data_IF_873725845905
#
_entry.id   IF_873725845905
#
_cell.length_a   1.000
_cell.length_b   1.000
_cell.length_c   1.000
_cell.angle_alpha   90.00
_cell.angle_beta   90.00
_cell.angle_gamma   90.00
#
_symmetry.space_group_name_H-M   'P 1'
#
loop_
_entity.id
_entity.type
_entity.pdbx_description
1 polymer ?
#
# COMPACT_ATOMS: atom_id res chain seq x y z
N UNK A 1 -8.92 -7.95 -6.67
CA UNK A 1 -9.89 -8.51 -5.12
C UNK A 1 -9.92 -10.06 -5.19
N UNK A 2 -10.61 -10.73 -6.09
CA UNK A 2 -10.49 -12.51 -6.01
C UNK A 2 -9.41 -12.97 -6.13
N UNK A 3 -8.04 -12.33 -6.61
CA UNK A 3 -6.99 -13.60 -6.35
C UNK A 3 -6.41 -13.20 -5.03
N UNK A 4 -6.90 -12.18 -4.37
CA UNK A 4 -5.85 -11.63 -2.92
C UNK A 4 -6.46 -12.61 -2.17
N UNK A 5 -8.07 -12.51 -2.00
CA UNK A 5 -8.67 -13.32 -1.09
C UNK A 5 -8.64 -15.13 -1.23
N UNK A 6 -8.36 -15.44 -2.81
CA UNK A 6 -7.76 -16.78 -2.97
C UNK A 6 -6.43 -17.09 -2.20
N UNK A 7 -5.32 -16.13 -2.55
CA UNK A 7 -4.24 -16.32 -1.94
C UNK A 7 -4.31 -16.25 -0.32
N UNK A 8 -5.36 -15.32 0.48
CA UNK A 8 -5.54 -15.57 1.91
C UNK A 8 -6.15 -16.95 2.07
N UNK A 9 -7.32 -17.00 1.25
CA UNK A 9 -7.41 -18.76 1.87
C UNK A 9 -6.58 -19.74 1.93
N UNK A 10 -5.81 -20.08 0.70
CA UNK A 10 -4.74 -20.76 0.91
C UNK A 10 -3.86 -20.69 1.34
N UNK A 11 -3.29 -19.28 2.51
CA UNK A 11 -2.28 -19.35 3.19
C UNK A 11 -3.30 -19.53 4.75
N UNK A 12 -4.38 -19.41 4.67
CA UNK A 12 -5.63 -19.68 6.32
C UNK A 12 -4.70 -21.34 6.00
N UNK A 13 -5.61 -22.05 5.18
CA UNK A 13 -5.68 -23.58 4.87
C UNK A 13 -3.95 -24.04 5.46
N UNK A 14 -3.16 -23.24 5.64
CA UNK A 14 -1.74 -23.61 6.01
C UNK A 14 -1.16 -23.40 7.03
N UNK A 15 -2.44 -22.30 8.31
CA UNK A 15 -2.10 -22.12 9.42
C UNK A 15 -1.59 -21.36 9.48
N UNK A 16 -1.25 -19.83 8.53
CA UNK A 16 -0.61 -18.52 8.87
C UNK A 16 -1.67 -17.67 9.76
N UNK A 17 -0.89 -17.38 10.72
CA UNK A 17 -1.52 -16.77 12.00
C UNK A 17 -1.56 -15.29 11.46
N UNK A 18 -0.49 -14.98 10.45
CA UNK A 18 -0.75 -13.43 10.55
C UNK A 18 -0.19 -13.17 8.53
N UNK A 19 -1.00 -12.49 8.28
CA UNK A 19 -0.96 -11.53 6.71
C UNK A 19 -0.64 -10.64 6.55
N UNK A 20 0.95 -10.61 5.31
CA UNK A 20 0.94 -8.96 5.43
C UNK A 20 0.72 -8.89 3.94
N UNK A 21 0.12 -7.50 3.63
CA UNK A 21 -0.35 -7.24 2.23
C UNK A 21 0.83 -6.02 1.87
N UNK A 22 1.79 -6.88 0.79
CA UNK A 22 2.76 -6.18 0.26
C UNK A 22 2.23 -5.25 -1.15
N UNK A 23 2.29 -3.76 -1.32
CA UNK A 23 2.20 -3.25 -2.21
C UNK A 23 3.53 -2.20 -2.36
N UNK A 24 3.70 -1.80 -3.46
CA UNK A 24 5.27 -0.91 -3.70
C UNK A 24 4.95 0.35 -2.42
N UNK A 25 6.75 0.00 -2.53
CA UNK A 25 7.22 1.47 -1.47
C UNK A 25 6.88 3.16 -1.80
N UNK A 26 6.41 3.49 -3.49
CA UNK A 26 5.73 4.21 -3.52
C UNK A 26 4.10 4.65 -3.54
N UNK A 27 3.88 3.77 -2.87
CA UNK A 27 2.18 3.45 -2.64
C UNK A 27 1.41 3.62 -3.86
N UNK A 28 1.92 2.79 -5.27
CA UNK A 28 1.44 3.09 -6.45
C UNK A 28 0.14 2.28 -7.11
N UNK A 29 -0.20 3.45 -6.93
CA UNK A 29 -1.92 2.79 -7.31
C UNK A 29 -3.12 4.59 -7.81
N UNK A 30 -4.29 4.42 -7.98
CA UNK A 30 -5.18 5.42 -8.17
C UNK A 30 -6.32 5.80 -7.17
N UNK A 31 -6.80 6.88 -7.26
CA UNK A 31 -8.18 6.79 -6.53
C UNK A 31 -9.28 5.24 -6.77
N UNK A 32 -9.30 4.97 -8.11
CA UNK A 32 -9.52 3.47 -8.48
C UNK A 32 -9.23 1.81 -7.66
N UNK A 33 -8.15 2.33 -7.07
CA UNK A 33 -7.98 1.23 -6.30
C UNK A 33 -6.17 0.60 -6.77
N UNK A 34 -5.42 -0.18 -6.28
CA UNK A 34 -6.13 -1.58 -5.56
C UNK A 34 -5.97 -1.39 -4.17
N UNK A 35 -5.19 -0.77 -3.38
CA UNK A 35 -4.34 -0.71 -2.41
C UNK A 35 -5.65 -0.74 -1.44
N UNK A 36 -6.64 0.42 -1.35
CA UNK A 36 -7.55 0.54 -0.27
C UNK A 36 -8.49 -1.00 -0.53
N UNK A 37 -9.34 -1.22 -1.30
CA UNK A 37 -10.04 -1.82 -1.70
C UNK A 37 -9.72 -3.41 -1.20
N UNK A 38 -8.14 -3.91 -1.84
CA UNK A 38 -7.79 -5.21 -1.26
C UNK A 38 -7.50 -5.33 0.52
N UNK A 39 -6.69 -4.12 1.31
CA UNK A 39 -7.05 -4.32 2.39
C UNK A 39 -8.31 -4.29 3.50
N UNK A 40 -9.00 -3.42 3.26
CA UNK A 40 -10.77 -3.55 3.04
C UNK A 40 -11.02 -5.11 3.02
N UNK A 41 -10.61 -5.63 2.11
CA UNK A 41 -11.08 -7.32 1.77
C UNK A 41 -10.72 -8.05 2.94
N UNK A 42 -9.63 -8.13 2.74
CA UNK A 42 -8.82 -9.13 3.62
C UNK A 42 -9.11 -8.53 5.20
N UNK A 43 -9.40 -7.24 5.70
CA UNK A 43 -9.95 -6.81 6.68
C UNK A 43 -11.02 -7.52 7.37
N UNK A 44 -11.99 -7.48 6.50
CA UNK A 44 -13.69 -8.38 6.25
C UNK A 44 -13.28 -9.78 6.63
N UNK A 45 -12.75 -10.52 5.89
CA UNK A 45 -12.28 -11.86 5.37
C UNK A 45 -11.23 -12.26 7.07
N UNK A 46 -10.41 -11.44 7.63
CA UNK A 46 -9.79 -11.52 8.63
C UNK A 46 -10.70 -11.36 10.02
N UNK A 47 -11.89 -10.74 9.99
CA UNK A 47 -12.56 -10.60 10.97
C UNK A 47 -11.87 -9.42 11.73
N UNK A 48 -11.05 -8.39 11.12
CA UNK A 48 -10.47 -7.38 11.72
C UNK A 48 -10.89 -5.70 11.32
N UNK A 49 -10.71 -4.97 12.31
CA UNK A 49 -11.61 -3.63 11.74
C UNK A 49 -10.23 -2.80 11.17
N UNK A 50 -9.10 -3.21 11.83
CA UNK A 50 -7.78 -2.29 11.73
C UNK A 50 -6.50 -2.98 11.30
N UNK A 51 -5.90 -1.59 10.59
CA UNK A 51 -4.12 -2.59 10.48
C UNK A 51 -3.46 -1.12 9.60
N UNK A 52 -2.08 -1.03 9.71
CA UNK A 52 -1.46 -0.24 9.35
C UNK A 52 -0.83 -0.27 7.45
N UNK A 53 -1.03 0.91 7.41
CA UNK A 53 -0.76 1.18 6.07
C UNK A 53 0.79 2.11 6.29
N UNK A 54 2.10 1.14 5.81
CA UNK A 54 3.34 1.92 5.87
C UNK A 54 4.12 1.15 4.71
N UNK A 55 4.27 2.50 4.11
CA UNK A 55 5.05 2.09 2.25
C UNK A 55 6.89 2.56 2.94
N UNK A 56 7.40 2.81 3.69
CA UNK A 56 8.57 3.58 4.00
C UNK A 56 9.56 2.34 3.64
N UNK A 57 10.40 2.79 3.38
CA UNK A 57 11.36 1.31 2.95
C UNK A 57 13.00 2.95 3.20
N UNK A 58 13.52 3.07 4.29
CA UNK A 58 14.73 4.28 4.74
C UNK A 58 15.68 3.31 3.62
N UNK A 59 16.23 2.19 3.73
CA UNK A 59 17.24 1.74 2.68
C UNK A 59 17.15 2.18 1.47
N UNK A 60 16.20 2.36 0.77
CA UNK A 60 16.22 2.93 -0.40
C UNK A 60 15.28 4.39 -0.39
N UNK A 61 15.58 5.04 0.56
CA UNK A 61 15.14 6.29 0.23
C UNK A 61 13.87 6.44 0.62
N UNK A 62 13.20 5.90 1.08
CA UNK A 62 11.46 6.06 1.61
C UNK A 62 11.22 5.79 2.92
N UNK A 63 10.58 7.69 2.84
CA UNK A 63 10.69 7.88 4.71
C UNK A 63 9.14 8.63 4.37
N UNK A 64 8.39 8.36 5.93
CA UNK A 64 7.42 8.96 6.13
C UNK A 64 7.51 9.81 7.23
N UNK A 65 6.98 11.11 6.52
CA UNK A 65 6.57 12.16 8.09
C UNK A 65 5.45 12.55 7.89
N UNK A 66 4.34 12.95 9.04
CA UNK A 66 3.02 13.52 8.92
C UNK A 66 2.35 12.80 7.71
N UNK A 67 2.60 11.84 7.88
CA UNK A 67 1.61 11.48 6.81
C UNK A 67 1.77 11.45 5.42
N UNK A 68 2.98 11.92 4.93
CA UNK A 68 3.40 12.14 3.85
C UNK A 68 4.73 11.77 3.06
N UNK A 69 4.39 11.12 2.20
CA UNK A 69 5.80 10.08 1.46
C UNK A 69 6.69 10.96 0.65
N UNK A 70 7.66 10.73 1.58
CA UNK A 70 9.03 11.50 0.80
C UNK A 70 9.84 9.78 -0.06
N UNK A 71 10.46 10.47 -1.16
CA UNK A 71 11.05 9.95 -2.02
C UNK A 71 12.69 10.67 -2.07
N UNK A 72 13.95 9.94 -1.91
CA UNK A 72 14.66 10.42 -1.21
C UNK A 72 14.68 12.12 -0.45
N UNK A 73 14.99 13.03 -1.11
CA UNK A 73 14.97 14.94 -0.57
C UNK A 73 13.38 15.17 -1.04
N UNK A 74 12.42 14.56 -1.84
CA UNK A 74 11.65 15.31 -2.23
C UNK A 74 10.05 14.50 -2.11
N UNK A 75 8.97 15.05 -2.03
CA UNK A 75 8.00 14.88 -2.24
C UNK A 75 7.38 13.70 -3.25
N UNK A 76 6.64 12.61 -2.95
CA UNK A 76 6.35 11.71 -3.75
C UNK A 76 5.92 12.15 -5.03
N UNK A 77 4.94 13.32 -4.90
CA UNK A 77 4.75 14.00 -6.20
C UNK A 77 5.56 15.28 -6.56
N UNK A 78 6.82 15.05 -6.29
CA UNK A 78 7.68 15.49 -6.94
C UNK A 78 9.05 14.99 -7.75
N UNK A 79 8.81 13.29 -7.21
CA UNK A 79 10.20 12.27 -7.47
C UNK A 79 10.01 12.14 -9.48
N UNK A 80 9.77 12.15 -9.65
CA UNK A 80 9.08 11.56 -11.09
C UNK A 80 8.06 10.64 -11.18
N UNK A 81 7.32 10.55 -9.79
CA UNK A 81 6.21 9.47 -9.88
C UNK A 81 4.93 10.31 -10.18
N UNK A 82 5.19 11.33 -9.84
CA UNK A 82 3.96 12.01 -11.01
C UNK A 82 3.66 11.87 -12.23
N UNK A 83 4.76 11.62 -12.73
CA UNK A 83 4.61 11.37 -14.41
C UNK A 83 4.88 9.62 -14.26
N UNK A 84 4.21 8.82 -13.70
CA UNK A 84 4.47 7.37 -13.38
C UNK A 84 3.56 7.18 -15.02
N UNK A 85 3.88 6.33 -15.55
CA UNK A 85 2.88 6.29 -17.27
C UNK A 85 1.21 5.76 -16.60
N UNK A 86 1.12 4.74 -15.41
CA UNK A 86 0.08 4.21 -15.00
C UNK A 86 -0.49 4.35 -13.94
N UNK A 87 0.19 5.13 -12.75
CA UNK A 87 0.18 5.10 -11.82
C UNK A 87 0.76 6.50 -11.20
N UNK A 88 0.40 7.94 -11.97
CA UNK A 88 0.79 9.12 -11.72
C UNK A 88 0.12 9.10 -10.28
N UNK A 89 1.39 9.87 -9.13
CA UNK A 89 1.20 9.93 -8.04
C UNK A 89 1.36 11.57 -7.66
N UNK A 90 0.17 12.49 -7.73
CA UNK A 90 0.28 14.02 -7.60
C UNK A 90 0.09 14.33 -6.75
N UNK A 91 -0.53 13.91 -5.02
CA UNK A 91 -0.65 13.77 -3.72
C UNK A 91 0.68 13.01 -3.32
N UNK A 92 1.17 13.35 -2.08
CA UNK A 92 2.59 13.20 -1.07
C UNK A 92 1.60 12.64 0.12
N UNK A 93 0.32 13.23 0.37
CA UNK A 93 0.02 12.71 1.71
C UNK A 93 -0.92 11.33 1.48
N UNK A 94 -0.35 10.67 2.57
CA UNK A 94 -1.01 9.28 2.05
C UNK A 94 -2.21 8.71 2.95
N UNK A 95 -2.58 9.87 3.65
CA UNK A 95 -4.46 9.99 3.95
C UNK A 95 -5.18 10.49 3.67
N UNK A 96 -5.18 11.10 2.21
CA UNK A 96 -5.78 10.89 1.70
C UNK A 96 -6.39 10.63 0.31
#
# INVERSE_FOLDING_TARGET
MAESLAALEWLRERGCEQIFFKYCSTFDSTAAGNIGQVSEALLEQLGSDFTLACPAFPENGRTIFRGHLFVQDQLLSESGMQNHPLTPMTDANLVR
#
